data_IF_043931706455
#
_entry.id   IF_043931706455
#
_cell.length_a   1.000
_cell.length_b   1.000
_cell.length_c   1.000
_cell.angle_alpha   90.00
_cell.angle_beta   90.00
_cell.angle_gamma   90.00
#
_symmetry.space_group_name_H-M   'P 1'
#
loop_
_entity.id
_entity.type
_entity.pdbx_description
1 polymer ?
#
# COMPACT_ATOMS: atom_id res chain seq x y z
N UNK A 1 0.82 -1.03 12.31
CA UNK A 1 -0.30 -0.45 10.91
C UNK A 1 -0.20 -1.59 9.83
N UNK A 2 0.94 -1.84 9.21
CA UNK A 2 1.30 -2.61 8.17
C UNK A 2 0.91 -4.22 8.13
N UNK A 3 0.74 -4.78 9.50
CA UNK A 3 0.36 -6.44 9.73
C UNK A 3 -1.00 -5.69 10.14
N UNK A 4 -1.60 -5.10 10.30
CA UNK A 4 -2.94 -5.23 10.75
C UNK A 4 -3.58 -5.28 8.98
N UNK A 5 -3.03 -4.55 8.10
CA UNK A 5 -3.89 -4.22 7.21
C UNK A 5 -3.25 -5.68 6.00
N UNK A 6 -2.26 -6.27 6.56
CA UNK A 6 -1.85 -7.16 6.14
C UNK A 6 -3.37 -8.50 6.50
N UNK A 7 -3.28 -8.55 7.53
CA UNK A 7 -4.29 -9.31 8.05
C UNK A 7 -5.75 -8.97 7.22
N UNK A 8 -6.26 -7.90 7.31
CA UNK A 8 -7.69 -7.25 6.40
C UNK A 8 -7.21 -7.98 5.06
N UNK A 9 -6.23 -7.46 4.04
CA UNK A 9 -6.15 -8.14 3.16
C UNK A 9 -6.28 -9.56 2.75
N UNK A 10 -5.62 -10.50 3.53
CA UNK A 10 -5.74 -11.97 3.64
C UNK A 10 -6.99 -11.82 3.76
N UNK A 11 -8.27 -11.51 4.54
CA UNK A 11 -9.52 -11.93 4.67
C UNK A 11 -10.20 -11.04 3.55
N UNK A 12 -9.85 -10.62 3.00
CA UNK A 12 -10.32 -9.98 1.67
C UNK A 12 -9.48 -10.85 -0.13
N UNK A 13 -9.32 -12.13 0.23
CA UNK A 13 -9.12 -12.83 -1.12
C UNK A 13 -7.48 -12.66 -1.42
N UNK A 14 -6.86 -12.10 -0.52
CA UNK A 14 -5.07 -11.84 -0.74
C UNK A 14 -4.57 -12.63 0.10
N UNK A 15 -3.51 -13.06 -0.67
CA UNK A 15 -2.26 -13.77 0.38
C UNK A 15 -0.92 -13.61 0.06
N UNK A 16 -0.24 -13.59 1.45
CA UNK A 16 1.18 -13.02 1.35
C UNK A 16 2.03 -13.70 0.88
N UNK A 17 3.06 -12.80 0.04
CA UNK A 17 3.91 -13.08 -0.72
C UNK A 17 5.47 -12.92 -0.11
N UNK A 18 5.62 -11.62 0.15
CA UNK A 18 6.79 -11.20 1.10
C UNK A 18 5.94 -10.79 2.57
N UNK A 19 6.54 -11.12 3.18
CA UNK A 19 6.52 -10.72 4.89
C UNK A 19 7.54 -10.63 5.64
N UNK A 20 7.98 -9.43 5.31
CA UNK A 20 9.35 -8.11 5.98
C UNK A 20 8.44 -7.33 6.99
N UNK A 21 9.28 -6.61 8.07
CA UNK A 21 9.06 -5.74 8.80
C UNK A 21 8.75 -4.59 8.38
N UNK A 22 8.98 -4.19 7.46
CA UNK A 22 8.54 -2.57 6.52
C UNK A 22 8.22 -2.82 5.75
N UNK A 23 8.19 -3.99 4.81
CA UNK A 23 7.62 -4.50 3.78
C UNK A 23 6.89 -5.87 3.61
N UNK A 24 5.57 -5.63 3.25
CA UNK A 24 4.89 -6.54 2.82
C UNK A 24 4.02 -6.57 1.16
N UNK A 25 4.32 -7.73 0.57
CA UNK A 25 3.77 -7.54 -0.71
C UNK A 25 2.69 -9.10 -0.70
N UNK A 26 1.34 -8.60 -1.81
CA UNK A 26 0.66 -9.44 -1.22
C UNK A 26 -0.34 -9.51 -2.47
N UNK A 27 -0.46 -10.68 -3.28
CA UNK A 27 -1.12 -11.17 -4.41
C UNK A 27 -2.81 -11.64 -3.64
N UNK A 28 -3.97 -11.18 -4.94
CA UNK A 28 -4.87 -11.88 -4.80
C UNK A 28 -5.03 -13.55 -5.42
N UNK A 29 -5.81 -14.38 -4.39
CA UNK A 29 -5.82 -15.69 -4.68
C UNK A 29 -6.67 -16.43 -5.23
N UNK A 30 -7.61 -15.42 -6.40
CA UNK A 30 -8.31 -15.81 -7.11
C UNK A 30 -7.95 -16.00 -8.59
N UNK A 31 -8.65 -15.97 -9.84
CA UNK A 31 -8.19 -15.35 -11.07
C UNK A 31 -8.10 -14.50 -11.16
N UNK A 32 -7.62 -13.51 -10.36
CA UNK A 32 -7.71 -12.02 -11.03
C UNK A 32 -5.93 -11.57 -10.50
N UNK A 33 -5.29 -10.67 -11.30
CA UNK A 33 -4.19 -10.79 -11.30
C UNK A 33 -4.55 -9.48 -10.64
N UNK A 34 -3.69 -8.77 -9.44
CA UNK A 34 -3.74 -7.77 -8.48
C UNK A 34 -2.91 -8.06 -7.22
N UNK A 35 -1.76 -6.99 -7.14
CA UNK A 35 -1.15 -7.10 -6.12
C UNK A 35 -0.92 -5.69 -5.54
N UNK A 36 -0.85 -5.81 -4.24
CA UNK A 36 -0.34 -4.89 -3.02
C UNK A 36 0.86 -4.53 -2.47
N UNK A 37 1.49 -3.59 -2.74
CA UNK A 37 3.15 -3.93 -2.26
C UNK A 37 2.57 -2.44 -1.12
N UNK A 38 2.66 -3.02 0.53
CA UNK A 38 2.53 -2.04 1.23
C UNK A 38 3.75 -1.87 2.43
N UNK A 39 3.87 -0.45 2.61
CA UNK A 39 5.44 -0.55 3.42
C UNK A 39 5.15 0.65 4.36
N UNK A 40 5.69 0.23 5.36
CA UNK A 40 5.07 1.36 6.54
C UNK A 40 6.72 2.45 6.63
N UNK A 41 5.99 4.02 6.44
CA UNK A 41 7.54 4.57 7.09
C UNK A 41 7.03 5.76 8.20
N UNK A 42 7.93 5.73 8.69
CA UNK A 42 7.96 7.54 9.66
C UNK A 42 7.69 8.46 8.98
N UNK A 43 8.55 8.91 8.08
CA UNK A 43 8.61 9.94 7.25
C UNK A 43 8.80 9.81 5.71
N UNK A 44 8.23 10.11 4.87
CA UNK A 44 8.05 9.83 3.06
C UNK A 44 9.97 10.41 2.63
N UNK A 45 10.81 10.93 3.74
CA UNK A 45 12.06 10.88 3.51
C UNK A 45 12.69 9.41 3.49
N UNK A 46 12.48 8.93 3.91
CA UNK A 46 13.08 6.96 4.37
C UNK A 46 12.41 5.94 3.17
N UNK A 47 12.31 6.57 1.91
CA UNK A 47 11.69 6.24 1.17
C UNK A 47 12.74 5.84 -0.40
N UNK A 48 13.62 4.80 -0.49
CA UNK A 48 14.53 5.27 -1.38
C UNK A 48 14.13 5.77 -2.25
N UNK A 49 15.63 6.33 -3.08
CA UNK A 49 14.98 7.51 -4.17
C UNK A 49 14.54 6.89 -5.74
N UNK A 50 14.67 6.01 -5.76
CA UNK A 50 14.24 5.01 -6.65
C UNK A 50 13.29 3.81 -6.75
N UNK A 51 12.46 4.19 -5.06
CA UNK A 51 11.74 3.42 -4.67
C UNK A 51 11.11 2.55 -6.03
N UNK A 52 10.41 3.26 -6.79
CA UNK A 52 9.49 2.78 -7.71
C UNK A 52 10.15 1.04 -8.35
N UNK A 53 11.55 1.68 -8.81
CA UNK A 53 11.81 0.66 -9.39
C UNK A 53 12.62 -0.58 -8.71
N UNK A 54 12.70 -0.38 -7.25
CA UNK A 54 12.76 -1.11 -6.50
C UNK A 54 11.88 -2.21 -5.79
N UNK A 55 10.85 -1.63 -5.66
CA UNK A 55 9.52 -1.76 -5.86
C UNK A 55 9.11 -3.14 -6.27
N UNK A 56 9.27 -2.44 -7.88
CA UNK A 56 8.67 -3.08 -9.02
C UNK A 56 9.56 -4.68 -9.05
N UNK A 57 10.83 -4.35 -8.66
CA UNK A 57 11.95 -5.77 -8.93
C UNK A 57 11.57 -6.43 -8.09
N UNK A 58 11.55 -6.00 -6.94
CA UNK A 58 11.15 -6.97 -5.68
C UNK A 58 9.81 -7.72 -6.09
N UNK A 59 8.70 -7.27 -6.21
CA UNK A 59 7.74 -7.62 -6.62
C UNK A 59 7.70 -8.93 -8.03
N UNK A 60 8.75 -8.83 -9.04
CA UNK A 60 8.42 -9.31 -10.00
C UNK A 60 10.03 -11.09 -9.90
N UNK A 61 10.56 -11.04 -8.43
CA UNK A 61 11.27 -11.88 -8.08
C UNK A 61 10.09 -13.11 -7.35
N UNK A 62 8.39 -12.39 -7.40
CA UNK A 62 7.74 -13.40 -6.50
C UNK A 62 6.34 -13.85 -7.11
N UNK A 63 6.38 -13.19 -8.25
CA UNK A 63 4.94 -13.63 -9.10
C UNK A 63 5.47 -13.08 -10.83
N UNK A 64 4.84 -13.84 -11.23
CA UNK A 64 4.89 -14.56 -13.07
C UNK A 64 3.70 -13.24 -13.86
N UNK A 65 3.86 -11.90 -13.63
CA UNK A 65 3.25 -11.59 -14.51
C UNK A 65 3.44 -10.29 -15.52
N UNK A 66 3.59 -10.39 -16.65
CA UNK A 66 4.04 -9.26 -17.82
C UNK A 66 3.47 -7.97 -17.26
N UNK A 67 2.18 -7.86 -16.90
CA UNK A 67 1.82 -6.67 -17.00
C UNK A 67 1.70 -6.50 -14.68
N UNK A 68 2.60 -6.51 -14.17
CA UNK A 68 2.67 -6.53 -12.90
C UNK A 68 2.68 -5.58 -12.16
N UNK A 69 3.13 -4.20 -13.23
CA UNK A 69 3.60 -2.92 -12.79
C UNK A 69 1.88 -2.42 -13.31
N UNK A 70 1.09 -2.81 -14.19
CA UNK A 70 -0.10 -1.83 -14.35
C UNK A 70 -0.62 -2.94 -13.50
N UNK A 71 -0.65 -3.79 -12.89
CA UNK A 71 -1.54 -5.04 -11.45
C UNK A 71 -1.72 -4.64 -10.68
N UNK A 72 -0.38 -3.70 -9.60
CA UNK A 72 0.52 -3.22 -8.51
C UNK A 72 -0.05 -1.89 -7.92
N UNK A 73 -0.12 -2.00 -7.05
CA UNK A 73 -0.68 -0.61 -6.58
C UNK A 73 0.46 -0.48 -5.02
N UNK A 74 0.94 0.17 -4.73
CA UNK A 74 2.20 1.00 -3.63
C UNK A 74 1.54 1.48 -3.02
N UNK A 75 1.17 1.21 -1.84
CA UNK A 75 0.79 1.70 -0.58
C UNK A 75 1.40 2.18 0.70
N UNK A 76 1.78 3.36 0.79
CA UNK A 76 2.40 3.67 1.75
C UNK A 76 1.51 4.40 3.12
N UNK A 77 1.84 3.71 3.78
CA UNK A 77 1.08 3.82 5.42
C UNK A 77 2.84 4.99 6.12
N UNK A 78 1.98 6.07 6.36
CA UNK A 78 2.60 7.17 6.94
C UNK A 78 2.43 7.06 8.75
N UNK A 79 2.68 7.24 9.39
CA UNK A 79 2.49 7.55 10.34
C UNK A 79 3.00 8.94 10.71
N UNK A 80 1.45 9.15 11.18
CA UNK A 80 1.36 10.85 12.14
C UNK A 80 1.23 10.99 13.25
N UNK A 81 1.78 11.95 13.94
CA UNK A 81 1.40 12.08 15.24
C UNK A 81 0.56 13.20 15.61
N UNK A 82 -0.22 13.68 14.43
CA UNK A 82 -1.37 14.47 14.22
C UNK A 82 -1.68 14.64 13.06
N UNK A 83 -3.66 14.65 13.23
CA UNK A 83 -4.07 14.84 11.70
C UNK A 83 -5.16 16.17 12.02
N UNK A 84 -5.42 17.29 11.32
CA UNK A 84 -4.85 16.81 9.93
C UNK A 84 -3.29 16.86 9.82
N UNK A 85 -2.82 16.86 8.13
CA UNK A 85 -1.50 16.78 7.94
C UNK A 85 -0.94 18.28 7.77
N UNK A 86 0.23 18.87 8.26
CA UNK A 86 0.90 19.72 7.56
C UNK A 86 0.73 19.87 6.35
N UNK A 87 0.46 21.06 5.41
CA UNK A 87 0.19 21.63 4.25
C UNK A 87 1.25 20.86 3.28
N UNK A 88 2.52 21.24 3.76
CA UNK A 88 3.71 20.52 3.18
C UNK A 88 3.79 19.03 2.87
N UNK A 89 3.31 18.10 3.67
CA UNK A 89 3.28 17.11 3.95
C UNK A 89 2.23 16.57 2.82
N UNK A 90 1.11 17.35 2.67
CA UNK A 90 -0.10 16.96 2.25
C UNK A 90 0.38 16.81 0.63
N UNK A 91 1.39 18.09 -0.08
CA UNK A 91 1.62 18.34 -1.21
C UNK A 91 2.97 16.74 -1.34
N UNK A 92 3.55 16.72 -1.03
CA UNK A 92 4.51 15.70 -0.70
C UNK A 92 3.56 14.21 -1.15
N UNK A 93 2.87 14.40 -0.49
CA UNK A 93 1.56 12.98 -0.95
C UNK A 93 1.21 12.87 -2.21
N UNK A 94 0.75 14.28 -2.76
CA UNK A 94 -0.11 14.87 -4.00
C UNK A 94 0.80 13.99 -4.76
N UNK A 95 2.25 15.02 -4.92
CA UNK A 95 3.28 14.30 -5.89
C UNK A 95 3.43 13.23 -5.94
N UNK A 96 3.57 11.75 -5.03
CA UNK A 96 3.69 10.14 -5.20
C UNK A 96 2.34 9.93 -6.24
N UNK A 97 1.14 10.24 -4.92
CA UNK A 97 -0.29 10.09 -5.72
C UNK A 97 -0.65 10.17 -7.11
N UNK A 98 -0.25 11.45 -7.76
CA UNK A 98 -0.32 11.86 -9.33
C UNK A 98 1.05 11.17 -10.01
N UNK A 99 1.97 10.54 -9.52
CA UNK A 99 2.70 10.50 -10.28
C UNK A 99 2.29 9.17 -11.14
N UNK A 100 2.38 8.82 -12.78
CA UNK A 100 1.87 7.80 -13.39
C UNK A 100 2.47 7.03 -13.64
N UNK A 101 4.30 6.79 -13.50
CA UNK A 101 5.18 6.20 -13.63
C UNK A 101 4.57 4.75 -12.88
N UNK A 102 5.08 3.32 -13.57
CA UNK A 102 5.36 2.05 -13.07
C UNK A 102 3.67 1.58 -12.82
N UNK A 103 3.36 1.30 -10.88
CA UNK A 103 2.16 1.34 -10.65
C UNK A 103 1.40 2.62 -9.79
N UNK A 104 0.30 1.94 -9.72
CA UNK A 104 -0.32 3.09 -8.96
C UNK A 104 0.24 3.36 -7.04
N UNK A 105 0.18 4.94 -6.59
CA UNK A 105 0.39 4.68 -5.37
C UNK A 105 -0.47 5.09 -4.87
N UNK A 106 -0.47 5.31 -3.24
CA UNK A 106 -1.43 5.56 -2.65
C UNK A 106 -1.08 5.77 -1.33
N UNK A 107 -0.84 7.11 -0.66
CA UNK A 107 -0.54 7.35 0.90
C UNK A 107 -1.67 7.71 1.49
N UNK A 108 -1.52 6.23 2.78
CA UNK A 108 -2.21 6.28 4.02
C UNK A 108 -1.79 6.96 5.18
N UNK A 109 -1.93 8.24 5.81
CA UNK A 109 -1.57 8.38 6.80
C UNK A 109 -2.12 7.86 7.85
N UNK A 110 -1.61 7.70 9.01
CA UNK A 110 -2.06 7.31 10.49
C UNK A 110 -1.62 7.79 11.38
N UNK A 111 -2.38 8.24 12.80
CA UNK A 111 -2.13 7.75 13.84
C UNK A 111 -2.21 6.66 14.94
N UNK A 112 -1.71 6.44 15.73
CA UNK A 112 -1.60 5.48 16.45
C UNK A 112 -2.58 5.60 17.32
N UNK A 113 -3.52 5.84 17.61
CA UNK A 113 -4.94 5.75 18.02
C UNK A 113 -5.68 5.49 17.59
N UNK A 114 -5.58 5.64 15.53
CA UNK A 114 -6.46 5.07 14.53
C UNK A 114 -6.36 3.31 14.49
N UNK A 115 -4.91 3.42 14.80
CA UNK A 115 -4.56 1.58 14.60
C UNK A 115 -5.24 0.90 15.65
N UNK A 116 -6.26 1.09 16.62
CA UNK A 116 -6.58 0.36 17.55
C UNK A 116 -8.49 0.40 16.36
N UNK A 117 -8.76 1.17 15.59
CA UNK A 117 -10.02 0.62 14.67
C UNK A 117 -9.81 -0.02 13.86
N UNK A 118 -8.40 -0.91 13.29
CA UNK A 118 -8.47 -1.70 12.59
C UNK A 118 -8.38 -3.19 12.75
N UNK A 119 -8.77 -3.46 13.98
CA UNK A 119 -9.28 -4.63 14.95
C UNK A 119 -10.66 -5.44 14.10
N UNK A 120 -11.40 -4.40 13.35
CA UNK A 120 -12.56 -4.43 12.80
C UNK A 120 -12.45 -4.83 11.64
N UNK A 121 -12.41 -5.98 10.68
CA UNK A 121 -11.91 -6.10 9.05
C UNK A 121 -13.26 -4.99 8.34
N UNK A 122 -14.54 -5.01 8.77
CA UNK A 122 -15.52 -5.00 8.00
C UNK A 122 -14.94 -3.45 7.54
N UNK A 123 -14.43 -2.67 8.58
CA UNK A 123 -14.70 -1.17 8.34
C UNK A 123 -13.24 -1.28 7.10
N UNK A 124 -12.48 -1.66 6.99
CA UNK A 124 -11.66 -1.75 5.96
C UNK A 124 -11.91 -2.27 4.58
N UNK A 125 -12.23 -3.01 4.72
CA UNK A 125 -13.05 -3.77 3.57
C UNK A 125 -13.92 -2.76 2.77
N UNK A 126 -14.27 -1.72 3.13
CA UNK A 126 -14.20 -0.84 2.49
C UNK A 126 -13.41 0.12 1.87
N UNK A 127 -12.40 0.36 2.29
CA UNK A 127 -11.03 1.07 1.63
C UNK A 127 -10.58 0.39 0.57
N UNK A 128 -10.00 -1.06 0.73
CA UNK A 128 -9.86 -1.69 -0.14
C UNK A 128 -10.75 -1.53 -1.74
N UNK A 129 -12.14 -1.80 -1.26
CA UNK A 129 -13.35 -1.44 -2.34
C UNK A 129 -13.28 0.42 -2.92
N UNK A 130 -12.84 0.68 -2.26
CA UNK A 130 -12.49 2.25 -3.05
C UNK A 130 -10.97 1.93 -3.73
N UNK A 131 -10.24 1.98 -3.30
CA UNK A 131 -9.07 1.15 -4.04
C UNK A 131 -9.31 0.94 -5.74
N UNK A 132 -9.89 -0.26 -5.28
CA UNK A 132 -10.38 -1.20 -6.52
C UNK A 132 -11.08 -0.26 -7.29
N UNK A 133 -11.60 0.73 -7.04
CA UNK A 133 -12.99 1.35 -7.79
C UNK A 133 -11.88 2.26 -8.41
N UNK A 134 -10.95 2.59 -8.54
CA UNK A 134 -10.19 3.91 -8.97
C UNK A 134 -9.48 2.74 -10.50
N UNK A 135 -9.54 1.67 -10.88
CA UNK A 135 -9.26 1.22 -11.46
C UNK A 135 -9.70 1.13 -12.81
N UNK A 136 -11.38 1.71 -12.44
CA UNK A 136 -12.42 1.57 -13.70
C UNK A 136 -12.20 2.79 -14.90
#
# INVERSE_FOLDING_TARGET
MINKLSLIFQHNLFEVVVDKEKIKILKRNDNKYEYFIIVDVETLDVLPNNYQKEYLSTIKEYVKDKEVDKNSTLLICLKSETLPLQPQIYKEILKIEEDPYFFRKLVLPYTEEQIAFLDNPDIFGDIIKDTNSFEE
#
